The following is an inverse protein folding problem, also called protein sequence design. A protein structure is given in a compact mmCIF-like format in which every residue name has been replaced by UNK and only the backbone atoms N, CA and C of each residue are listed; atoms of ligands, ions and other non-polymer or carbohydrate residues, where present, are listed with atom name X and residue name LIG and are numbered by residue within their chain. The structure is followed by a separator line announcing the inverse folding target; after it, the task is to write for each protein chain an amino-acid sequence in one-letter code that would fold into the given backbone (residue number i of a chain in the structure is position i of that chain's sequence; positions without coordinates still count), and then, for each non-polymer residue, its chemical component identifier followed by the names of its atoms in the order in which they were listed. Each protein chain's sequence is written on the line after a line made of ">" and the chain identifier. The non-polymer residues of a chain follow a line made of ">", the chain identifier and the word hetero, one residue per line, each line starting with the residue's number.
data_IF_803990191537
#
_entry.id   IF_803990191537
#
_cell.length_a   1.000
_cell.length_b   1.000
_cell.length_c   1.000
_cell.angle_alpha   90.00
_cell.angle_beta   90.00
_cell.angle_gamma   90.00
#
_symmetry.space_group_name_H-M   'P 1'
#
loop_
_entity.id
_entity.type
_entity.pdbx_description
1 polymer ?
#
# COMPACT_ATOMS: atom_id res chain seq x y z
N UNK A 1 2.24 24.24 11.62
CA UNK A 1 3.53 24.14 11.40
C UNK A 1 3.94 23.06 10.48
N UNK A 2 5.35 23.37 9.42
CA UNK A 2 5.45 22.62 8.38
C UNK A 2 6.18 21.39 9.59
N UNK A 3 5.60 19.47 8.94
CA UNK A 3 6.98 18.93 9.49
C UNK A 3 8.17 19.31 9.11
N UNK A 4 8.55 19.34 10.16
CA UNK A 4 10.56 19.90 9.69
C UNK A 4 11.34 17.95 9.08
N UNK A 5 11.88 18.74 7.85
CA UNK A 5 12.42 17.02 7.30
C UNK A 5 13.51 16.62 8.27
N UNK A 6 13.14 15.29 8.88
CA UNK A 6 13.94 14.77 10.06
C UNK A 6 15.28 14.25 9.88
N UNK A 7 15.85 14.56 8.38
CA UNK A 7 17.08 14.13 7.57
C UNK A 7 17.77 15.05 7.62
N UNK A 8 17.20 16.30 7.57
CA UNK A 8 18.54 17.45 6.88
C UNK A 8 19.45 17.53 8.19
N UNK A 9 19.56 16.83 8.92
CA UNK A 9 20.55 17.14 10.39
C UNK A 9 21.75 15.77 10.33
N UNK A 10 21.05 14.80 9.47
CA UNK A 10 21.73 13.56 9.56
C UNK A 10 23.38 13.44 8.31
N UNK A 11 24.05 13.07 8.89
CA UNK A 11 25.09 12.61 8.31
C UNK A 11 25.32 11.43 7.74
N UNK A 12 25.31 11.52 6.29
CA UNK A 12 25.39 10.13 5.59
C UNK A 12 26.50 8.99 5.90
N UNK A 13 26.33 7.54 5.93
CA UNK A 13 27.22 6.62 6.32
C UNK A 13 28.69 6.74 5.32
N UNK A 14 28.38 7.35 3.86
CA UNK A 14 29.71 7.30 3.30
C UNK A 14 30.09 8.67 3.18
N UNK A 15 30.02 9.72 4.51
CA UNK A 15 30.50 10.81 4.91
C UNK A 15 30.88 10.18 6.23
N UNK A 16 30.94 9.74 6.37
CA UNK A 16 31.79 9.46 8.02
C UNK A 16 32.79 8.19 7.77
N UNK A 17 33.71 8.71 8.89
CA UNK A 17 34.79 7.34 8.84
C UNK A 17 34.84 6.08 9.23
N UNK A 18 35.73 5.41 8.50
CA UNK A 18 35.16 3.27 8.84
C UNK A 18 35.08 3.06 9.71
N UNK A 19 35.70 4.04 10.61
CA UNK A 19 35.50 3.28 11.80
C UNK A 19 34.72 3.50 12.74
N UNK A 20 34.30 5.10 12.38
CA UNK A 20 32.74 5.65 12.86
C UNK A 20 31.47 4.36 12.57
N UNK A 21 31.46 4.79 11.02
CA UNK A 21 30.47 3.88 10.44
C UNK A 21 30.33 2.56 10.96
N UNK A 22 31.75 1.84 11.27
CA UNK A 22 31.91 0.32 11.58
C UNK A 22 30.93 0.44 13.25
N UNK A 23 31.24 1.08 13.57
CA UNK A 23 30.77 1.07 15.32
C UNK A 23 29.30 1.48 15.35
N UNK A 24 29.03 2.36 14.60
CA UNK A 24 27.33 2.40 14.78
C UNK A 24 26.79 1.57 13.74
N UNK A 25 27.03 0.55 12.94
CA UNK A 25 26.66 -0.92 12.16
C UNK A 25 26.83 -2.02 13.17
N UNK A 26 27.70 -1.76 14.21
CA UNK A 26 27.54 -3.00 15.60
C UNK A 26 26.67 -2.58 16.15
N UNK A 27 26.11 -1.09 16.67
CA UNK A 27 25.56 -0.91 17.94
C UNK A 27 24.04 -1.13 16.84
N UNK A 28 23.66 -0.54 15.41
CA UNK A 28 22.76 -1.05 14.89
C UNK A 28 22.72 -2.54 15.27
N UNK A 29 23.11 -3.49 14.55
CA UNK A 29 23.20 -4.74 14.29
C UNK A 29 22.89 -5.56 15.92
N UNK A 30 23.60 -5.06 16.40
CA UNK A 30 22.99 -5.49 18.25
C UNK A 30 22.10 -5.33 18.50
N UNK A 31 21.44 -4.27 18.80
CA UNK A 31 20.04 -3.08 19.08
C UNK A 31 19.07 -4.35 18.17
N UNK A 32 19.24 -3.95 16.91
CA UNK A 32 18.45 -4.75 16.16
C UNK A 32 18.33 -6.77 16.41
N UNK A 33 19.41 -7.12 16.78
CA UNK A 33 19.52 -8.20 17.26
C UNK A 33 18.72 -8.57 18.96
N UNK A 34 18.74 -7.79 19.73
CA UNK A 34 17.92 -7.56 20.99
C UNK A 34 16.10 -7.94 20.69
N UNK A 35 15.95 -6.75 19.93
CA UNK A 35 14.65 -6.70 19.39
C UNK A 35 14.19 -8.14 18.88
N UNK A 36 14.97 -8.20 17.71
CA UNK A 36 14.56 -9.70 17.20
C UNK A 36 14.23 -10.83 18.44
N UNK A 37 15.31 -11.20 18.86
CA UNK A 37 15.32 -12.12 19.96
C UNK A 37 13.79 -11.83 20.81
N UNK A 38 13.48 -10.61 21.41
CA UNK A 38 12.56 -10.23 22.44
C UNK A 38 11.20 -10.56 21.85
N UNK A 39 11.07 -9.84 19.93
CA UNK A 39 10.04 -10.55 19.53
C UNK A 39 9.17 -11.84 19.30
N UNK A 40 10.51 -12.28 19.03
CA UNK A 40 10.52 -14.50 18.93
C UNK A 40 10.42 -14.80 20.49
N UNK A 41 10.41 -13.77 21.37
CA UNK A 41 9.92 -14.41 22.78
C UNK A 41 8.72 -14.44 23.19
N UNK A 42 8.03 -12.58 22.62
CA UNK A 42 6.75 -12.51 23.21
C UNK A 42 6.04 -13.35 22.75
N UNK A 43 6.03 -13.92 21.01
CA UNK A 43 5.59 -14.38 20.33
C UNK A 43 5.37 -16.25 20.76
N UNK A 44 6.67 -16.43 21.34
CA UNK A 44 6.28 -17.38 21.69
C UNK A 44 5.74 -17.79 22.62
N UNK A 45 5.85 -16.51 23.68
CA UNK A 45 4.33 -16.60 25.21
C UNK A 45 3.44 -16.12 24.47
N UNK A 46 2.73 -15.59 23.53
CA UNK A 46 1.44 -15.40 23.00
C UNK A 46 0.98 -16.48 22.70
N UNK A 47 1.87 -17.66 21.76
CA UNK A 47 1.48 -18.86 21.05
C UNK A 47 1.23 -19.70 22.63
N UNK A 48 1.97 -19.52 23.50
CA UNK A 48 1.64 -20.53 24.68
C UNK A 48 0.55 -20.03 25.35
N UNK A 49 -0.63 -18.31 25.32
CA UNK A 49 -1.40 -18.25 25.89
C UNK A 49 -2.11 -18.69 25.27
N UNK A 50 -2.52 -18.50 24.12
CA UNK A 50 -3.25 -19.06 22.93
C UNK A 50 -3.71 -20.36 22.85
N UNK A 51 -2.88 -21.31 23.47
CA UNK A 51 -2.76 -22.47 23.59
C UNK A 51 -3.98 -23.01 24.33
N UNK A 52 -4.54 -22.22 25.65
CA UNK A 52 -4.70 -22.60 26.28
C UNK A 52 -6.42 -22.14 25.82
N UNK A 53 -7.46 -23.27 26.04
CA UNK A 53 -8.79 -23.20 25.67
C UNK A 53 -9.80 -22.12 26.27
N UNK A 54 -9.46 -21.82 27.48
CA UNK A 54 -9.92 -20.92 28.21
C UNK A 54 -9.95 -19.20 27.68
N UNK A 55 -8.46 -19.24 27.35
CA UNK A 55 -8.13 -18.00 26.90
C UNK A 55 -8.57 -17.53 25.27
N UNK A 56 -8.93 -18.93 24.29
CA UNK A 56 -9.75 -18.57 22.65
C UNK A 56 -11.26 -18.55 23.15
N UNK A 57 -11.50 -18.67 23.77
CA UNK A 57 -13.24 -19.02 24.45
C UNK A 57 -13.64 -16.92 25.00
N UNK A 58 -12.59 -16.24 25.74
CA UNK A 58 -12.72 -15.19 25.97
C UNK A 58 -12.56 -14.61 25.04
N UNK A 59 -11.07 -14.42 23.79
CA UNK A 59 -10.88 -13.80 22.81
C UNK A 59 -12.34 -13.82 22.02
N UNK A 60 -13.02 -15.42 21.14
CA UNK A 60 -13.87 -15.41 20.77
C UNK A 60 -14.95 -14.63 21.07
N UNK A 61 -15.12 -14.56 22.11
CA UNK A 61 -16.07 -13.63 22.79
C UNK A 61 -16.46 -11.95 22.56
N UNK A 62 -15.25 -11.64 22.88
CA UNK A 62 -14.95 -10.67 23.02
C UNK A 62 -15.13 -9.89 21.30
N UNK A 63 -14.58 -10.62 20.39
CA UNK A 63 -14.53 -10.57 18.81
C UNK A 63 -16.36 -10.22 18.34
N UNK A 64 -16.84 -11.59 18.76
CA UNK A 64 -18.39 -11.34 18.73
C UNK A 64 -18.72 -10.25 19.40
N UNK A 65 -18.73 -10.23 20.14
CA UNK A 65 -19.22 -8.63 20.71
C UNK A 65 -18.55 -7.11 20.55
N UNK A 66 -17.38 -7.35 19.77
CA UNK A 66 -17.03 -6.12 18.57
C UNK A 66 -18.12 -6.20 17.21
N UNK A 67 -18.38 -7.15 17.00
CA UNK A 67 -19.19 -7.29 15.90
C UNK A 67 -20.32 -7.00 15.75
N UNK A 68 -21.15 -7.13 16.93
CA UNK A 68 -22.68 -6.85 17.06
C UNK A 68 -21.98 -5.23 17.48
N UNK A 69 -21.28 -4.93 17.77
CA UNK A 69 -21.24 -3.02 17.99
C UNK A 69 -20.85 -2.51 16.86
N UNK A 70 -20.76 -3.54 15.45
CA UNK A 70 -20.75 -2.44 14.45
C UNK A 70 -19.36 -2.69 13.42
N UNK A 71 -18.62 -3.38 14.27
CA UNK A 71 -16.71 -3.92 13.60
C UNK A 71 -16.81 -4.53 12.66
N UNK A 72 -17.18 -4.17 11.08
CA UNK A 72 -17.22 -4.84 9.90
C UNK A 72 -15.66 -5.82 9.85
N UNK A 73 -14.93 -5.32 10.26
CA UNK A 73 -13.13 -6.43 10.24
C UNK A 73 -13.30 -7.55 11.56
N UNK A 74 -14.09 -7.32 12.49
CA UNK A 74 -14.90 -8.42 13.67
C UNK A 74 -15.34 -9.74 13.07
N UNK A 75 -16.66 -8.89 12.06
CA UNK A 75 -17.40 -9.78 11.93
C UNK A 75 -16.24 -10.61 10.19
N UNK A 76 -15.70 -10.02 9.47
CA UNK A 76 -14.64 -10.81 8.65
C UNK A 76 -13.74 -11.66 9.35
N UNK A 77 -13.18 -10.99 10.33
CA UNK A 77 -12.38 -12.31 11.02
C UNK A 77 -13.63 -13.44 11.64
N UNK A 78 -14.52 -13.51 12.05
CA UNK A 78 -15.08 -14.53 12.16
C UNK A 78 -16.00 -15.08 11.21
N UNK A 79 -16.35 -14.69 9.77
CA UNK A 79 -17.17 -15.44 8.66
C UNK A 79 -15.47 -16.39 8.38
N UNK A 80 -14.15 -15.78 7.90
CA UNK A 80 -13.05 -15.87 7.53
C UNK A 80 -12.73 -17.23 7.90
N UNK A 81 -12.89 -17.60 9.37
CA UNK A 81 -12.56 -18.33 10.47
C UNK A 81 -13.58 -19.51 10.35
N UNK A 82 -14.75 -19.54 10.17
CA UNK A 82 -15.83 -20.19 9.24
C UNK A 82 -15.53 -20.66 8.30
N UNK A 83 -14.88 -20.64 7.57
CA UNK A 83 -14.98 -20.85 6.50
C UNK A 83 -15.73 -20.12 5.40
N UNK A 84 -16.76 -19.55 5.80
CA UNK A 84 -17.81 -18.27 4.57
C UNK A 84 -17.27 -17.17 3.38
N UNK A 85 -15.78 -17.34 3.41
CA UNK A 85 -15.29 -16.19 2.51
C UNK A 85 -15.37 -16.34 1.30
N UNK A 86 -15.70 -15.20 1.21
CA UNK A 86 -16.68 -15.26 -0.32
C UNK A 86 -15.48 -15.38 -1.80
N UNK A 87 -15.87 -16.71 -2.41
CA UNK A 87 -15.19 -17.10 -3.22
C UNK A 87 -15.30 -16.42 -4.60
N UNK A 88 -14.16 -15.20 -4.69
CA UNK A 88 -14.15 -14.64 -6.18
C UNK A 88 -14.23 -15.84 -6.82
N UNK A 89 -15.05 -16.10 -7.41
CA UNK A 89 -15.43 -16.75 -8.66
C UNK A 89 -15.73 -15.18 -9.99
N UNK A 90 -14.26 -15.46 -10.45
CA UNK A 90 -14.03 -15.02 -11.56
C UNK A 90 -14.67 -15.56 -12.29
N UNK A 91 -15.95 -15.53 -12.81
CA UNK A 91 -16.25 -16.16 -14.18
C UNK A 91 -15.67 -15.49 -14.89
N UNK A 92 -14.39 -15.75 -15.95
CA UNK A 92 -14.05 -14.88 -16.91
C UNK A 92 -14.64 -15.07 -18.00
N UNK A 93 -16.05 -15.44 -17.84
CA UNK A 93 -17.47 -15.89 -19.15
C UNK A 93 -16.98 -14.62 -20.18
N UNK A 94 -15.63 -14.62 -20.90
CA UNK A 94 -15.92 -13.92 -22.07
C UNK A 94 -15.88 -12.17 -22.53
N UNK A 95 -16.59 -11.29 -21.52
CA UNK A 95 -17.18 -10.01 -21.40
C UNK A 95 -15.43 -9.18 -21.31
N UNK A 96 -14.55 -9.03 -22.41
CA UNK A 96 -13.73 -8.06 -22.52
C UNK A 96 -13.05 -7.84 -24.04
N UNK A 97 -13.92 -8.20 -24.75
CA UNK A 97 -13.48 -7.75 -26.27
C UNK A 97 -13.84 -6.25 -27.00
N UNK A 98 -15.56 -6.25 -26.07
CA UNK A 98 -16.09 -4.71 -26.58
C UNK A 98 -15.79 -3.45 -26.27
N UNK A 99 -14.88 -3.50 -25.04
CA UNK A 99 -14.42 -2.27 -23.80
C UNK A 99 -13.30 -1.96 -24.37
N UNK A 100 -13.07 -2.87 -24.93
CA UNK A 100 -11.40 -2.24 -25.28
C UNK A 100 -11.50 -1.57 -26.70
N UNK A 101 -12.40 -2.12 -27.56
CA UNK A 101 -12.86 -1.58 -29.18
C UNK A 101 -13.38 0.24 -28.49
N UNK A 102 -14.36 -0.22 -27.30
CA UNK A 102 -14.89 1.42 -27.27
C UNK A 102 -13.98 2.33 -26.95
N UNK A 103 -12.75 1.59 -25.75
CA UNK A 103 -11.71 3.22 -25.47
C UNK A 103 -10.65 3.38 -26.76
N UNK A 104 -10.52 2.73 -27.89
CA UNK A 104 -9.41 2.74 -28.89
C UNK A 104 -10.47 4.16 -29.95
N UNK A 105 -11.85 3.98 -30.16
CA UNK A 105 -12.49 4.35 -31.06
C UNK A 105 -12.37 5.98 -30.06
N UNK A 106 -12.77 6.11 -28.94
CA UNK A 106 -12.71 7.00 -28.23
C UNK A 106 -11.77 8.20 -28.16
N UNK A 107 -10.50 7.43 -28.25
CA UNK A 107 -8.98 8.11 -28.13
C UNK A 107 -8.94 8.06 -29.64
N UNK A 108 -9.22 7.74 -30.82
CA UNK A 108 -9.35 8.46 -32.01
C UNK A 108 -9.94 9.67 -32.31
N UNK A 109 -11.28 9.94 -31.69
CA UNK A 109 -11.88 10.83 -31.77
C UNK A 109 -11.22 12.30 -30.65
N UNK A 110 -10.59 11.99 -29.57
CA UNK A 110 -9.98 13.27 -28.75
C UNK A 110 -8.83 13.64 -29.37
N UNK A 111 -8.10 12.56 -30.59
CA UNK A 111 -6.78 13.28 -31.19
C UNK A 111 -7.20 13.88 -32.53
N UNK A 112 -8.35 13.69 -32.96
CA UNK A 112 -8.83 14.59 -34.21
C UNK A 112 -9.49 15.69 -33.94
N UNK A 113 -10.30 15.54 -32.79
CA UNK A 113 -10.66 17.26 -32.31
C UNK A 113 -9.19 18.00 -32.34
N UNK A 114 -8.47 17.46 -31.15
CA UNK A 114 -7.61 18.15 -31.24
C UNK A 114 -6.39 18.34 -32.48
N UNK A 115 -6.38 17.62 -33.31
CA UNK A 115 -6.04 18.01 -34.91
C UNK A 115 -6.43 19.40 -35.34
N UNK A 116 -7.90 19.20 -35.37
CA UNK A 116 -9.02 20.20 -35.47
C UNK A 116 -8.30 21.64 -35.11
N UNK A 117 -8.17 21.54 -34.02
CA UNK A 117 -8.38 22.42 -32.62
C UNK A 117 -6.49 23.42 -33.37
N UNK A 118 -5.83 22.67 -33.46
CA UNK A 118 -4.35 23.14 -33.98
C UNK A 118 -4.45 23.71 -35.42
N UNK A 119 -5.18 23.46 -36.23
CA UNK A 119 -5.34 23.84 -37.67
C UNK A 119 -6.48 24.94 -37.42
N UNK A 120 -7.47 24.74 -36.96
CA UNK A 120 -7.73 26.10 -36.78
C UNK A 120 -7.28 27.62 -36.06
N UNK A 121 -6.54 26.65 -35.02
CA UNK A 121 -5.43 27.77 -34.45
C UNK A 121 -4.35 28.57 -35.04
N UNK A 122 -4.01 27.47 -36.57
CA UNK A 122 -2.47 28.01 -37.43
C UNK A 122 -2.48 28.64 -38.22
N UNK A 123 -3.96 29.66 -38.11
CA UNK A 123 -4.39 30.20 -39.04
C UNK A 123 -4.23 31.99 -38.26
N UNK A 124 -3.64 32.27 -37.09
CA UNK A 124 -3.66 33.60 -35.76
C UNK A 124 -2.03 33.71 -36.24
N UNK A 125 -0.99 33.15 -36.87
CA UNK A 125 0.38 33.58 -36.96
C UNK A 125 0.51 34.84 -38.05
N UNK A 126 0.59 36.41 -37.59
CA UNK A 126 0.92 36.78 -38.75
C UNK A 126 2.30 36.65 -39.18
N UNK A 127 2.39 36.47 -40.29
CA UNK A 127 3.74 36.67 -41.23
C UNK A 127 4.38 37.94 -41.00
N UNK A 128 5.36 38.13 -39.77
CA UNK A 128 6.57 39.19 -39.82
C UNK A 128 7.06 39.15 -41.20
N UNK A 129 6.64 39.99 -42.02
CA UNK A 129 7.65 40.69 -43.03
C UNK A 129 8.66 41.44 -42.68
N UNK A 130 10.02 40.82 -42.41
CA UNK A 130 10.99 41.57 -42.48
C UNK A 130 11.79 42.13 -43.87
N UNK A 131 11.69 43.80 -43.33
CA UNK A 131 12.05 44.92 -43.71
C UNK A 131 13.97 44.43 -44.59
#
# INVERSE_FOLDING_TARGET
>A
MPKSDGYKNLIPANKRSKDEARKLGQKGGIKSGEVRRMRKTLKEHLLLLLSEKSVQEEICLAIIDKALEGDTKAFQIIRDTIGEKPTENLCVSSVNMNLQKSYDEVKALIEAERQKLIEENRHEIPLIEYD
#
